data_IF_915539265941
#
_entry.id   IF_915539265941
#
_cell.length_a   1.000
_cell.length_b   1.000
_cell.length_c   1.000
_cell.angle_alpha   90.00
_cell.angle_beta   90.00
_cell.angle_gamma   90.00
#
_symmetry.space_group_name_H-M   'P 1'
#
loop_
_entity.id
_entity.type
_entity.pdbx_description
1 polymer ?
#
# COMPACT_ATOMS: atom_id res chain seq x y z
N UNK A 1 12.35 19.28 6.39
CA UNK A 1 13.62 20.45 6.08
C UNK A 1 12.60 20.96 4.99
N UNK A 2 12.57 22.05 5.09
CA UNK A 2 11.26 22.77 4.14
C UNK A 2 12.27 23.01 2.97
N UNK A 3 13.45 23.20 2.70
CA UNK A 3 14.22 23.65 1.67
C UNK A 3 14.62 21.99 0.42
N UNK A 4 14.35 21.14 0.87
CA UNK A 4 14.46 19.85 0.48
C UNK A 4 12.54 19.22 -0.05
N UNK A 5 12.11 19.84 0.67
CA UNK A 5 10.31 19.18 0.92
C UNK A 5 10.59 17.59 1.21
N UNK A 6 11.09 17.68 2.54
CA UNK A 6 11.37 16.14 3.19
C UNK A 6 11.22 16.07 4.27
N UNK A 7 10.82 15.12 5.25
CA UNK A 7 10.56 15.13 6.36
C UNK A 7 11.48 13.62 6.67
N UNK A 8 12.40 13.55 7.70
CA UNK A 8 13.38 12.42 8.37
C UNK A 8 12.47 12.31 9.78
N UNK A 9 12.17 10.53 9.01
CA UNK A 9 11.38 9.87 10.07
C UNK A 9 11.83 9.15 11.15
N UNK A 10 12.12 8.55 12.12
CA UNK A 10 12.89 7.75 13.16
C UNK A 10 11.68 6.77 13.00
N UNK A 11 11.63 4.76 12.13
CA UNK A 11 11.38 3.95 12.70
C UNK A 11 12.28 2.88 13.31
N UNK A 12 13.09 3.32 13.77
CA UNK A 12 13.67 2.43 14.68
C UNK A 12 14.69 1.39 14.21
N UNK A 13 15.11 2.18 13.18
CA UNK A 13 16.33 1.73 12.20
C UNK A 13 17.75 2.23 12.22
N UNK A 14 18.43 1.93 12.22
CA UNK A 14 20.34 2.48 12.37
C UNK A 14 20.32 4.00 11.65
N UNK A 15 19.08 3.87 10.81
CA UNK A 15 19.27 5.15 9.75
C UNK A 15 17.85 5.92 9.56
N UNK A 16 17.56 7.05 10.30
CA UNK A 16 16.07 7.45 9.85
C UNK A 16 15.70 7.59 8.42
N UNK A 17 14.80 7.20 8.22
CA UNK A 17 14.03 7.23 7.03
C UNK A 17 13.32 8.54 6.22
N UNK A 18 12.82 8.52 5.08
CA UNK A 18 13.03 10.38 4.42
C UNK A 18 11.49 9.90 3.55
N UNK A 19 10.67 10.78 4.41
CA UNK A 19 9.38 11.05 3.56
C UNK A 19 9.02 12.67 2.89
N UNK A 20 9.56 11.99 1.47
CA UNK A 20 9.48 13.33 0.55
C UNK A 20 7.49 13.93 0.49
N UNK A 21 7.28 15.31 0.57
CA UNK A 21 6.23 15.38 0.47
C UNK A 21 5.33 15.15 -0.63
N UNK A 22 5.85 14.35 -1.64
CA UNK A 22 5.27 13.99 -2.92
C UNK A 22 4.69 12.20 -2.67
N UNK A 23 5.14 12.08 -1.30
CA UNK A 23 5.09 10.38 -1.31
C UNK A 23 4.00 10.83 0.50
N UNK A 24 3.05 12.21 0.91
CA UNK A 24 2.44 12.53 1.52
C UNK A 24 0.74 11.94 1.16
N UNK A 25 0.17 11.51 1.41
CA UNK A 25 -1.58 11.25 0.62
C UNK A 25 -1.95 12.81 0.82
N UNK A 26 -2.69 13.06 -0.19
CA UNK A 26 -3.22 14.15 -0.18
C UNK A 26 -4.55 14.47 0.37
N UNK A 27 -5.31 14.20 0.92
CA UNK A 27 -6.24 14.14 2.12
C UNK A 27 -5.79 14.47 3.13
N UNK A 28 -4.60 13.24 3.64
CA UNK A 28 -3.94 14.04 4.91
C UNK A 28 -3.09 15.06 4.49
N UNK A 29 -2.88 15.68 3.72
CA UNK A 29 -1.62 16.68 3.56
C UNK A 29 -2.84 17.93 3.33
N UNK A 30 -4.01 17.72 2.72
CA UNK A 30 -5.09 18.86 2.79
C UNK A 30 -6.06 18.79 3.83
N UNK A 31 -6.00 17.97 5.45
CA UNK A 31 -6.81 17.80 6.19
C UNK A 31 -6.13 18.75 7.48
N UNK A 32 -4.47 18.27 7.13
CA UNK A 32 -3.32 19.29 7.85
C UNK A 32 -3.32 20.42 7.41
N UNK A 33 -3.44 20.87 6.65
CA UNK A 33 -3.34 22.49 6.07
C UNK A 33 -4.75 23.24 6.75
N UNK A 34 -5.59 22.33 6.35
CA UNK A 34 -7.05 23.01 7.09
C UNK A 34 -7.47 22.81 8.60
N UNK A 35 -6.99 22.48 9.50
CA UNK A 35 -6.48 22.71 10.83
C UNK A 35 -5.90 23.79 11.36
N UNK A 36 -6.83 24.39 11.35
CA UNK A 36 -7.02 25.95 11.73
C UNK A 36 -7.86 27.21 11.04
N UNK A 37 -8.52 26.61 10.38
CA UNK A 37 -9.30 27.96 9.24
C UNK A 37 -10.68 27.52 8.78
N UNK A 38 -11.50 27.58 10.09
CA UNK A 38 -12.46 27.49 10.09
C UNK A 38 -13.83 28.26 9.21
N UNK A 39 -14.07 28.20 8.27
CA UNK A 39 -14.60 28.72 7.46
C UNK A 39 -14.16 29.80 5.68
N UNK A 40 -12.59 29.34 5.59
CA UNK A 40 -12.44 29.42 4.24
C UNK A 40 -12.80 27.86 3.22
N UNK A 41 -13.79 28.26 1.98
CA UNK A 41 -13.42 27.40 1.21
C UNK A 41 -12.20 27.42 0.74
N UNK A 42 -12.25 26.20 0.04
CA UNK A 42 -11.00 26.30 -0.31
C UNK A 42 -9.71 26.81 -1.59
N UNK A 43 -9.28 27.57 -1.31
CA UNK A 43 -8.52 28.42 -2.68
C UNK A 43 -7.47 27.20 -3.05
N UNK A 44 -8.00 26.29 -4.33
CA UNK A 44 -6.85 26.19 -5.31
C UNK A 44 -6.02 25.15 -5.09
N UNK A 45 -6.46 23.79 -5.47
CA UNK A 45 -5.63 22.70 -5.97
C UNK A 45 -4.43 23.03 -6.37
N UNK A 46 -3.53 24.33 -6.67
CA UNK A 46 -2.56 24.52 -7.02
C UNK A 46 -1.66 24.93 -6.07
N UNK A 47 -1.52 25.70 -4.55
CA UNK A 47 -0.71 25.82 -4.06
C UNK A 47 0.51 24.51 -3.80
N UNK A 48 1.65 25.21 -3.67
CA UNK A 48 2.67 24.62 -3.43
C UNK A 48 2.13 24.35 -2.16
N UNK A 49 2.70 23.09 -1.54
CA UNK A 49 2.27 22.59 -0.60
C UNK A 49 3.89 22.24 0.09
N UNK A 50 3.84 23.10 1.30
CA UNK A 50 4.97 22.61 2.06
C UNK A 50 4.95 22.18 3.57
N UNK A 51 5.83 20.70 3.13
CA UNK A 51 6.43 19.96 4.00
C UNK A 51 5.85 20.41 5.31
N UNK A 52 6.83 22.02 5.94
CA UNK A 52 6.48 22.22 7.09
C UNK A 52 5.00 22.78 7.62
N UNK A 53 4.42 22.86 6.73
CA UNK A 53 2.63 23.05 7.22
C UNK A 53 1.59 22.09 7.33
N UNK A 54 2.68 20.45 6.55
CA UNK A 54 1.89 19.50 7.22
C UNK A 54 2.28 18.51 7.72
N UNK A 55 3.38 18.53 8.62
CA UNK A 55 4.33 17.71 8.95
C UNK A 55 5.23 18.77 10.83
N UNK A 56 5.09 18.25 11.26
CA UNK A 56 5.10 19.16 13.02
C UNK A 56 6.73 18.27 13.13
N UNK A 57 7.28 18.78 13.69
CA UNK A 57 8.67 18.27 14.49
C UNK A 57 8.38 17.65 15.97
N UNK A 58 8.13 16.17 15.76
CA UNK A 58 8.33 15.12 17.28
C UNK A 58 6.60 15.18 16.81
N UNK A 59 6.19 15.08 16.15
CA UNK A 59 4.80 14.01 16.02
C UNK A 59 5.37 12.52 15.81
N UNK A 60 4.19 11.81 15.89
CA UNK A 60 4.23 10.45 15.86
C UNK A 60 3.29 10.52 14.15
N UNK A 61 3.70 9.43 13.31
CA UNK A 61 2.88 9.39 12.08
C UNK A 61 3.50 7.96 11.62
N UNK A 62 2.21 7.53 11.07
CA UNK A 62 2.47 6.07 10.54
C UNK A 62 2.87 5.84 8.86
N UNK A 63 3.82 5.34 8.88
CA UNK A 63 4.80 5.23 7.31
C UNK A 63 4.82 3.83 6.76
N UNK A 64 5.32 3.33 5.69
CA UNK A 64 5.36 2.31 4.89
C UNK A 64 6.38 2.84 4.15
N UNK A 65 7.51 1.56 4.56
CA UNK A 65 8.62 1.61 3.92
C UNK A 65 8.33 1.13 2.29
N UNK A 66 8.65 2.18 1.33
CA UNK A 66 8.32 2.25 0.26
C UNK A 66 9.83 1.75 -0.95
N UNK A 67 11.15 1.73 -0.55
CA UNK A 67 12.35 1.49 -0.84
C UNK A 67 13.31 1.01 0.47
N UNK A 68 14.06 0.50 0.73
CA UNK A 68 15.29 -0.07 1.45
C UNK A 68 15.77 0.52 1.18
N UNK A 69 16.39 0.73 2.41
CA UNK A 69 17.83 1.18 2.44
C UNK A 69 19.17 1.32 1.54
N UNK A 70 19.75 2.34 1.13
CA UNK A 70 20.70 1.91 0.24
C UNK A 70 22.10 2.57 0.69
N UNK A 71 23.02 1.84 0.60
CA UNK A 71 24.40 2.94 1.15
C UNK A 71 24.14 3.51 2.51
N UNK A 72 24.24 4.73 2.51
CA UNK A 72 24.23 5.75 3.45
C UNK A 72 22.52 6.58 3.59
N UNK A 73 21.95 6.54 2.95
CA UNK A 73 20.64 6.27 2.36
C UNK A 73 19.79 5.55 3.19
N UNK A 74 18.87 6.42 4.78
CA UNK A 74 17.72 5.47 5.26
C UNK A 74 16.55 5.02 4.14
N UNK A 75 15.68 4.48 4.47
CA UNK A 75 14.57 4.04 3.85
C UNK A 75 13.83 5.09 3.24
N UNK A 76 13.52 5.01 1.83
CA UNK A 76 12.23 6.05 1.51
C UNK A 76 10.97 5.77 2.03
N UNK A 77 10.27 6.43 2.17
CA UNK A 77 9.09 6.31 3.36
C UNK A 77 7.88 6.97 2.36
N UNK A 78 6.21 6.60 2.28
CA UNK A 78 4.95 6.92 2.16
C UNK A 78 4.16 6.57 2.97
N UNK A 79 2.86 7.54 2.98
CA UNK A 79 1.39 7.11 3.56
C UNK A 79 0.48 6.77 2.48
N UNK A 80 1.63 6.94 1.33
CA UNK A 80 0.33 6.58 0.04
C UNK A 80 0.14 4.44 0.59
N UNK A 81 -0.51 4.24 1.26
CA UNK A 81 -0.34 2.77 1.68
C UNK A 81 -0.80 1.72 0.24
N UNK A 82 -0.27 0.81 0.34
CA UNK A 82 -0.62 -0.26 -0.39
C UNK A 82 -0.20 -1.61 -0.28
N UNK A 83 -1.39 -2.42 -0.28
CA UNK A 83 -1.23 -3.94 0.13
C UNK A 83 -1.03 -4.92 -0.86
N UNK A 84 -0.29 -5.39 -1.29
CA UNK A 84 0.04 -5.86 -2.59
C UNK A 84 -0.33 -8.05 -2.59
N UNK A 85 -1.66 -8.24 -3.25
CA UNK A 85 -2.24 -9.05 -3.15
C UNK A 85 -2.05 -9.83 -4.33
N UNK A 86 -3.11 -10.62 -5.05
CA UNK A 86 -2.59 -11.41 -6.24
C UNK A 86 -2.73 -11.14 -7.36
N UNK A 87 -4.37 -10.25 -7.59
CA UNK A 87 -5.16 -9.94 -8.53
C UNK A 87 -4.55 -8.45 -8.00
N UNK A 88 -4.99 -7.62 -7.18
CA UNK A 88 -5.13 -6.63 -7.11
C UNK A 88 -3.87 -5.75 -6.02
N UNK A 89 -3.63 -4.64 -5.67
CA UNK A 89 -2.84 -3.71 -5.37
C UNK A 89 -3.92 -2.75 -4.66
N UNK A 90 -4.07 -3.28 -3.31
CA UNK A 90 -5.32 -2.56 -2.12
C UNK A 90 -4.28 -1.34 -1.83
N UNK A 91 -5.26 -0.26 -2.04
CA UNK A 91 -5.00 1.14 -1.79
C UNK A 91 -5.56 1.50 -0.41
N UNK A 92 -5.31 1.37 0.30
CA UNK A 92 -6.52 1.77 1.70
C UNK A 92 -6.83 3.43 1.87
N UNK A 93 -6.17 3.99 1.85
CA UNK A 93 -6.45 5.25 1.85
C UNK A 93 -6.54 6.28 1.21
N UNK A 94 -6.70 5.53 -0.67
CA UNK A 94 -6.78 6.22 -1.39
C UNK A 94 -8.05 5.93 -2.58
N UNK A 95 -8.77 6.48 -2.57
CA UNK A 95 -10.19 5.97 -3.25
C UNK A 95 -9.75 6.00 -4.66
N UNK A 96 -9.20 5.51 -5.29
CA UNK A 96 -9.01 5.48 -6.79
C UNK A 96 -8.70 3.97 -7.17
N UNK A 97 -9.15 3.89 -8.37
CA UNK A 97 -9.01 2.54 -9.36
C UNK A 97 -8.43 2.84 -10.46
N UNK A 98 -7.78 2.06 -10.42
CA UNK A 98 -6.38 1.65 -10.96
C UNK A 98 -6.72 0.57 -12.39
N UNK A 99 -6.34 0.54 -13.15
CA UNK A 99 -6.33 -1.57 -14.30
C UNK A 99 -4.81 -0.91 -14.57
N UNK A 100 -3.85 -2.23 -14.79
CA UNK A 100 -2.88 -2.34 -15.14
C UNK A 100 -2.96 -2.09 -16.95
N UNK A 101 -1.64 -0.96 -17.53
CA UNK A 101 -2.03 -1.01 -18.81
C UNK A 101 -1.36 -1.88 -19.78
N UNK A 102 -1.34 -3.25 -19.31
CA UNK A 102 -0.92 -4.20 -20.45
C UNK A 102 -2.38 -5.29 -20.56
N UNK A 103 -3.59 -4.72 -19.61
CA UNK A 103 -5.16 -5.49 -19.99
C UNK A 103 -5.17 -4.32 -21.16
N UNK A 104 -5.25 -4.32 -22.03
CA UNK A 104 -5.50 -3.88 -23.35
C UNK A 104 -7.19 -4.15 -23.49
N UNK A 105 -7.92 -5.51 -23.72
CA UNK A 105 -9.15 -5.76 -24.04
C UNK A 105 -10.06 -4.71 -22.84
N UNK A 106 -10.70 -3.68 -23.96
CA UNK A 106 -11.44 -2.43 -22.91
C UNK A 106 -12.79 -3.39 -22.03
N UNK A 107 -13.47 -4.58 -22.54
CA UNK A 107 -14.43 -4.55 -21.82
C UNK A 107 -14.22 -5.40 -20.66
N UNK A 108 -12.96 -6.40 -20.91
CA UNK A 108 -12.22 -6.99 -19.68
C UNK A 108 -11.96 -5.90 -18.55
N UNK A 109 -11.51 -4.68 -19.01
CA UNK A 109 -11.18 -3.55 -18.14
C UNK A 109 -11.97 -3.22 -17.58
N UNK A 110 -13.43 -2.90 -18.04
CA UNK A 110 -14.78 -2.64 -16.93
C UNK A 110 -15.04 -3.64 -16.31
N UNK A 111 -15.17 -4.91 -17.13
CA UNK A 111 -15.50 -5.76 -15.99
C UNK A 111 -14.70 -6.31 -14.66
N UNK A 112 -13.49 -5.94 -15.01
CA UNK A 112 -12.87 -5.96 -13.98
C UNK A 112 -12.91 -4.62 -12.93
N UNK A 113 -12.78 -3.32 -13.32
CA UNK A 113 -13.25 -2.61 -12.73
C UNK A 113 -14.48 -2.12 -11.76
N UNK A 114 -15.33 -2.73 -12.86
CA UNK A 114 -16.84 -3.12 -11.88
C UNK A 114 -16.73 -4.22 -10.43
N UNK A 115 -16.20 -5.19 -11.20
CA UNK A 115 -15.60 -6.21 -9.39
C UNK A 115 -15.20 -5.27 -8.21
N UNK A 116 -14.12 -4.83 -8.74
CA UNK A 116 -12.92 -4.19 -7.24
C UNK A 116 -14.08 -3.19 -7.49
N UNK A 117 -14.89 -2.44 -7.97
CA UNK A 117 -15.73 -1.21 -7.60
C UNK A 117 -17.01 -1.98 -6.14
N UNK A 118 -17.18 -3.04 -6.70
CA UNK A 118 -18.55 -3.80 -5.94
C UNK A 118 -17.62 -4.66 -4.31
N UNK A 119 -16.81 -4.68 -4.36
CA UNK A 119 -15.84 -5.53 -3.74
C UNK A 119 -15.18 -4.97 -2.74
N UNK A 120 -15.03 -3.75 -3.13
CA UNK A 120 -13.98 -2.51 -2.13
C UNK A 120 -14.79 -1.78 -0.77
N UNK A 121 -14.38 -2.15 0.09
CA UNK A 121 -14.77 -1.70 1.16
C UNK A 121 -14.51 0.40 0.68
N UNK A 122 -15.97 1.14 1.64
CA UNK A 122 -15.74 2.43 1.59
C UNK A 122 -14.38 3.45 1.48
N UNK A 123 -13.76 4.36 1.11
CA UNK A 123 -12.86 5.12 1.08
C UNK A 123 -11.37 4.21 0.73
N UNK A 124 -11.69 3.02 0.42
CA UNK A 124 -10.33 2.25 -0.74
C UNK A 124 -10.57 2.48 -1.75
N UNK A 125 -9.37 2.05 -2.50
CA UNK A 125 -9.09 2.04 -3.77
C UNK A 125 -8.20 0.86 -4.25
N UNK A 126 -8.19 0.75 -5.59
CA UNK A 126 -7.17 -0.65 -6.09
C UNK A 126 -6.47 -0.57 -6.80
N UNK A 127 -4.88 -0.86 -6.83
CA UNK A 127 -4.80 -1.24 -9.19
C UNK A 127 -4.95 -2.49 -9.20
N UNK A 128 -5.89 -2.81 -10.53
CA UNK A 128 -5.73 -4.41 -11.14
C UNK A 128 -4.52 -4.48 -11.54
N UNK A 129 -4.39 -5.50 -11.21
CA UNK A 129 -2.94 -6.36 -12.05
C UNK A 129 -3.27 -7.18 -13.12
N UNK A 130 -2.26 -7.09 -13.87
CA UNK A 130 -2.90 -8.57 -15.36
C UNK A 130 -2.75 -9.58 -15.05
N UNK A 131 -2.82 -10.18 -13.60
CA UNK A 131 -2.95 -11.35 -13.51
C UNK A 131 -4.46 -11.85 -12.93
N UNK A 132 -5.14 -10.59 -12.70
CA UNK A 132 -6.75 -10.25 -12.83
C UNK A 132 -7.58 -10.73 -13.59
N UNK A 133 -6.81 -11.03 -15.04
CA UNK A 133 -7.31 -10.97 -16.58
C UNK A 133 -7.62 -12.32 -16.47
N UNK A 134 -9.24 -12.42 -16.99
CA UNK A 134 -10.34 -13.73 -17.38
C UNK A 134 -10.39 -14.07 -15.70
N UNK A 135 -9.84 -13.56 -14.40
CA UNK A 135 -10.15 -14.46 -13.31
C UNK A 135 -12.01 -14.50 -12.64
N UNK A 136 -12.32 -15.09 -11.98
CA UNK A 136 -13.71 -14.92 -11.58
C UNK A 136 -13.58 -13.92 -11.04
N UNK A 137 -15.05 -13.56 -10.41
CA UNK A 137 -15.24 -12.49 -9.79
C UNK A 137 -15.31 -12.80 -7.96
N UNK A 138 -15.52 -13.76 -7.36
CA UNK A 138 -15.14 -14.71 -6.28
C UNK A 138 -13.33 -14.93 -6.45
N UNK A 139 -12.92 -14.93 -6.91
CA UNK A 139 -11.20 -14.93 -6.45
C UNK A 139 -10.57 -13.59 -6.08
N UNK A 140 -11.02 -12.46 -7.17
CA UNK A 140 -10.83 -10.98 -7.28
C UNK A 140 -11.16 -10.53 -5.48
N UNK A 141 -12.58 -10.77 -5.07
CA UNK A 141 -13.37 -10.47 -4.34
C UNK A 141 -12.60 -11.49 -2.95
N UNK A 142 -12.08 -12.83 -2.87
CA UNK A 142 -11.13 -12.97 -1.81
C UNK A 142 -9.98 -12.19 -2.11
N UNK A 143 -9.39 -11.77 -2.34
CA UNK A 143 -7.67 -10.94 -2.53
C UNK A 143 -8.13 -9.92 -2.36
N UNK A 144 -9.51 -8.52 -2.36
CA UNK A 144 -10.02 -7.97 -1.52
C UNK A 144 -9.88 -7.56 -0.33
N UNK A 145 -10.60 -9.06 0.20
CA UNK A 145 -11.40 -9.21 1.46
C UNK A 145 -10.07 -9.70 2.56
N UNK A 146 -8.90 -10.15 2.21
CA UNK A 146 -8.19 -10.53 2.36
C UNK A 146 -6.93 -9.31 2.97
N UNK A 147 -6.81 -8.60 2.16
CA UNK A 147 -5.94 -7.03 1.94
C UNK A 147 -6.55 -6.42 2.84
N UNK A 148 -7.94 -6.26 3.07
CA UNK A 148 -8.71 -5.55 3.38
C UNK A 148 -8.63 -5.52 5.31
N UNK A 149 -8.43 -6.84 5.56
CA UNK A 149 -8.72 -7.80 6.57
C UNK A 149 -6.63 -7.50 7.17
N UNK A 150 -6.00 -7.71 6.88
CA UNK A 150 -4.28 -7.06 7.06
C UNK A 150 -4.77 -5.44 7.10
N UNK A 151 -5.48 -5.06 6.34
CA UNK A 151 -5.31 -3.46 7.05
C UNK A 151 -6.25 -3.48 8.04
N UNK A 152 -6.68 -4.04 8.62
CA UNK A 152 -8.23 -3.97 9.83
C UNK A 152 -7.40 -4.03 11.07
N UNK A 153 -6.20 -5.09 10.37
CA UNK A 153 -5.25 -5.67 11.53
C UNK A 153 -3.83 -4.71 11.93
N UNK A 154 -3.64 -4.14 10.91
CA UNK A 154 -2.66 -2.95 11.33
C UNK A 154 -3.28 -1.47 11.84
N UNK A 155 -4.47 -1.42 12.01
CA UNK A 155 -5.68 -0.45 12.48
C UNK A 155 -5.78 -0.36 13.65
N UNK A 156 -5.83 -2.00 13.99
CA UNK A 156 -5.94 -2.23 15.26
C UNK A 156 -4.65 -2.08 15.76
N UNK A 157 -3.52 -2.35 16.15
CA UNK A 157 -2.27 -2.33 16.10
C UNK A 157 -1.99 -0.99 16.26
N UNK A 158 -1.72 -0.09 15.41
CA UNK A 158 -1.82 0.97 15.76
C UNK A 158 -2.51 2.02 16.51
N UNK A 159 -3.93 1.58 16.86
CA UNK A 159 -4.66 1.96 17.92
C UNK A 159 -3.79 1.83 19.52
N UNK A 160 -3.10 1.38 19.55
CA UNK A 160 -2.29 0.76 20.58
C UNK A 160 -0.31 0.93 20.60
N UNK A 161 0.07 1.08 19.49
CA UNK A 161 1.41 0.92 19.12
C UNK A 161 1.87 2.47 19.66
N UNK A 162 3.26 2.00 19.94
CA UNK A 162 4.03 3.35 20.42
C UNK A 162 5.38 3.46 19.67
N UNK A 163 5.43 4.88 19.43
CA UNK A 163 6.82 5.32 17.98
C UNK A 163 7.95 4.02 17.83
N UNK A 164 8.42 3.99 16.87
CA UNK A 164 8.65 3.05 16.21
C UNK A 164 8.25 1.50 16.50
N UNK A 165 6.67 1.26 16.65
CA UNK A 165 6.24 -0.06 16.66
C UNK A 165 6.43 -0.63 15.04
N UNK A 166 7.34 -1.81 14.48
CA UNK A 166 6.73 -2.32 13.64
C UNK A 166 5.29 -2.97 13.50
N UNK A 167 4.45 -2.54 12.72
CA UNK A 167 2.69 -3.10 12.81
C UNK A 167 2.57 -3.75 11.74
N UNK A 168 3.51 -3.76 10.36
CA UNK A 168 3.14 -5.34 10.09
C UNK A 168 4.56 -5.28 9.05
N UNK A 169 5.15 -7.32 9.05
CA UNK A 169 5.64 -6.84 7.93
C UNK A 169 5.66 -7.67 6.75
N UNK A 170 5.76 -7.24 5.91
CA UNK A 170 5.13 -7.81 4.39
C UNK A 170 5.84 -9.25 3.70
N UNK A 171 4.97 -10.13 3.19
CA UNK A 171 5.57 -11.48 3.11
C UNK A 171 6.96 -12.10 2.71
N UNK A 172 7.73 -13.05 3.35
CA UNK A 172 9.00 -13.04 2.81
C UNK A 172 9.22 -13.26 1.36
N UNK A 173 10.53 -13.13 1.06
CA UNK A 173 10.76 -13.22 -0.79
C UNK A 173 9.95 -14.61 -1.10
N UNK A 174 10.30 -15.50 -0.72
CA UNK A 174 9.69 -17.17 -1.11
C UNK A 174 8.03 -17.01 -1.59
N UNK A 175 7.08 -16.00 -0.42
CA UNK A 175 6.07 -16.29 -0.65
C UNK A 175 5.67 -15.50 -1.68
N UNK A 176 6.29 -14.16 -1.86
CA UNK A 176 6.12 -13.02 -2.62
C UNK A 176 6.50 -13.57 -4.26
N UNK A 177 7.65 -14.29 -4.30
CA UNK A 177 7.77 -14.71 -5.67
C UNK A 177 6.44 -15.87 -5.97
N UNK A 178 6.08 -16.66 -5.58
CA UNK A 178 4.77 -17.39 -5.08
C UNK A 178 3.78 -16.25 -5.58
N UNK A 179 3.02 -15.02 -5.30
CA UNK A 179 2.39 -14.04 -5.17
C UNK A 179 2.42 -13.62 -6.76
N UNK A 180 3.56 -13.23 -7.32
CA UNK A 180 3.98 -12.41 -8.37
C UNK A 180 4.10 -13.42 -9.33
N UNK A 181 4.95 -14.65 -9.01
CA UNK A 181 5.05 -15.63 -10.84
C UNK A 181 4.11 -16.93 -10.58
N UNK A 182 3.69 -17.21 -9.90
CA UNK A 182 2.59 -18.52 -10.11
C UNK A 182 1.51 -17.85 -10.93
N UNK A 183 1.28 -18.45 -11.92
CA UNK A 183 0.53 -18.46 -13.41
C UNK A 183 0.43 -19.92 -13.47
N UNK A 184 -0.69 -19.95 -15.17
CA UNK A 184 -1.39 -21.31 -15.25
C UNK A 184 -0.51 -22.40 -16.09
N UNK A 185 0.63 -21.34 -16.49
CA UNK A 185 1.76 -22.17 -17.19
C UNK A 185 2.70 -22.36 -16.19
N UNK A 186 2.54 -22.39 -14.64
CA UNK A 186 3.74 -23.24 -14.28
C UNK A 186 3.23 -24.68 -13.52
N UNK A 187 3.35 -25.64 -14.26
CA UNK A 187 3.52 -27.09 -13.35
C UNK A 187 3.97 -27.44 -12.19
N UNK A 188 4.64 -27.00 -11.48
CA UNK A 188 5.51 -27.08 -10.88
C UNK A 188 6.34 -26.28 -9.51
N UNK A 189 6.36 -26.37 -8.58
CA UNK A 189 7.19 -25.61 -7.42
C UNK A 189 7.95 -26.44 -6.67
N UNK A 190 9.75 -26.83 -7.44
CA UNK A 190 10.40 -27.48 -6.19
C UNK A 190 11.41 -26.91 -5.41
N UNK A 191 10.66 -27.38 -4.47
CA UNK A 191 11.53 -26.71 -2.82
C UNK A 191 12.18 -27.79 -2.27
N UNK A 192 13.67 -27.83 -1.56
CA UNK A 192 14.40 -28.49 -1.22
C UNK A 192 14.24 -28.50 0.49
N UNK A 193 13.73 -27.34 0.72
CA UNK A 193 13.12 -27.13 2.61
C UNK A 193 11.88 -27.48 2.30
N UNK A 194 12.02 -28.01 3.90
CA UNK A 194 10.61 -28.97 4.16
C UNK A 194 9.33 -27.57 4.54
N UNK A 195 10.14 -26.49 5.76
CA UNK A 195 9.51 -25.88 6.61
C UNK A 195 8.86 -24.87 5.27
N UNK A 196 9.37 -24.27 4.41
CA UNK A 196 9.38 -23.86 3.37
C UNK A 196 8.44 -23.95 2.16
N UNK A 197 8.50 -25.67 1.98
CA UNK A 197 7.38 -26.07 1.53
C UNK A 197 6.03 -25.84 2.55
N UNK A 198 5.76 -25.97 3.79
CA UNK A 198 4.60 -25.69 4.32
C UNK A 198 3.81 -24.50 4.25
N UNK A 199 4.79 -23.30 4.32
CA UNK A 199 4.24 -22.19 3.85
C UNK A 199 4.02 -21.78 3.02
N UNK A 200 4.62 -21.73 1.69
CA UNK A 200 4.37 -21.85 0.54
C UNK A 200 2.74 -22.36 -0.06
N UNK A 201 2.75 -24.03 0.51
CA UNK A 201 1.59 -24.91 0.45
C UNK A 201 0.52 -24.03 1.28
N UNK A 202 -0.07 -23.85 2.40
CA UNK A 202 -0.73 -22.81 3.14
C UNK A 202 -1.28 -21.67 2.57
N UNK A 203 0.36 -21.00 1.82
CA UNK A 203 0.37 -18.97 1.39
C UNK A 203 -0.41 -19.61 -0.06
N UNK A 204 -0.72 -20.43 -0.86
CA UNK A 204 -1.22 -20.99 -2.24
C UNK A 204 -2.47 -21.46 -1.95
N UNK A 205 -2.83 -22.43 -0.79
CA UNK A 205 -4.52 -22.50 -0.47
C UNK A 205 -4.90 -21.33 -0.47
N UNK A 206 -4.60 -20.22 0.24
CA UNK A 206 -5.89 -19.13 0.77
C UNK A 206 -5.23 -18.04 -0.31
N UNK A 207 -4.72 -17.50 -1.34
CA UNK A 207 -4.65 -17.29 -2.31
C UNK A 207 -5.71 -17.57 -3.53
#
# INVERSE_FOLDING_TARGET
MPGIQTAFVDIGQDKAGFLHISEIDRELAFDRLTEGEEGSKPKKRYEPMDISKILKEGETILVQVSKEPVYEKGAKLTTCFTLPGRFIVLMPNIPRIGVSKKIEDRDERNRLKDIVKNSLPEGMGAIIRTTSENRKNAEIDRDIKFLASIWEDINKKLATAEPRDMLHEDIPMTLRSVRDHLDDDVSEIIINDKEEQIKIYKFVKNI
#
